data_IF_875669217541
#
_entry.id   IF_875669217541
#
_cell.length_a   1.000
_cell.length_b   1.000
_cell.length_c   1.000
_cell.angle_alpha   90.00
_cell.angle_beta   90.00
_cell.angle_gamma   90.00
#
_symmetry.space_group_name_H-M   'P 1'
#
loop_
_entity.id
_entity.type
_entity.pdbx_description
1 polymer ?
2 non-polymer ?
3 non-polymer ?
4 water ?
#
# COMPACT_ATOMS: atom_id res chain seq x y z
N UNK A 2 9.12 -22.52 1.13
CA UNK A 2 8.99 -21.12 0.78
C UNK A 2 8.22 -20.91 -0.53
N UNK A 3 7.68 -19.71 -0.69
CA UNK A 3 6.98 -19.33 -1.89
C UNK A 3 7.80 -18.26 -2.59
N UNK A 4 7.65 -18.16 -3.89
CA UNK A 4 8.24 -17.06 -4.64
C UNK A 4 7.13 -16.12 -5.04
N UNK A 5 7.35 -14.83 -4.85
CA UNK A 5 6.44 -13.87 -5.41
C UNK A 5 7.21 -12.94 -6.33
N UNK A 6 6.67 -12.74 -7.52
CA UNK A 6 7.36 -12.01 -8.57
C UNK A 6 6.42 -10.97 -9.14
N UNK A 7 6.82 -9.70 -9.06
CA UNK A 7 6.17 -8.65 -9.83
C UNK A 7 6.91 -8.54 -11.16
N UNK A 8 6.22 -8.88 -12.25
CA UNK A 8 6.90 -9.12 -13.52
C UNK A 8 6.65 -8.04 -14.55
N UNK A 9 7.56 -7.92 -15.51
CA UNK A 9 7.49 -6.88 -16.53
C UNK A 9 7.19 -5.54 -15.88
N UNK A 10 7.87 -5.25 -14.78
CA UNK A 10 7.48 -4.13 -13.95
C UNK A 10 7.86 -2.80 -14.60
N UNK A 11 6.96 -1.84 -14.49
CA UNK A 11 7.17 -0.48 -14.99
C UNK A 11 8.16 0.33 -14.14
N UNK A 12 9.35 -0.22 -13.95
CA UNK A 12 10.42 0.41 -13.19
C UNK A 12 11.71 0.32 -14.01
N UNK A 13 12.08 1.42 -14.66
CA UNK A 13 13.28 1.46 -15.50
C UNK A 13 13.99 2.80 -15.39
N UNK A 14 15.29 2.80 -15.66
CA UNK A 14 15.97 4.05 -15.92
C UNK A 14 15.35 4.65 -17.18
N UNK A 15 15.45 5.97 -17.34
CA UNK A 15 14.98 6.61 -18.56
C UNK A 15 15.66 5.97 -19.78
N UNK A 16 14.86 5.46 -20.73
CA UNK A 16 15.39 4.86 -21.96
C UNK A 16 16.17 5.89 -22.77
N UNK A 17 17.37 5.54 -23.22
CA UNK A 17 18.14 6.43 -24.09
C UNK A 17 17.24 7.03 -25.16
N UNK A 18 16.48 6.15 -25.83
CA UNK A 18 15.58 6.53 -26.90
C UNK A 18 15.00 7.93 -26.70
N UNK A 19 14.59 8.23 -25.48
CA UNK A 19 13.81 9.44 -25.25
C UNK A 19 14.49 10.51 -24.41
N UNK A 20 15.74 10.26 -23.99
CA UNK A 20 16.43 11.25 -23.17
C UNK A 20 16.43 12.63 -23.85
N UNK A 21 16.50 12.63 -25.18
CA UNK A 21 16.52 13.86 -25.96
C UNK A 21 15.27 14.71 -25.78
N UNK A 22 14.17 14.07 -25.38
CA UNK A 22 12.90 14.75 -25.26
C UNK A 22 12.60 15.13 -23.82
N UNK A 23 13.54 14.81 -22.93
CA UNK A 23 13.34 15.06 -21.50
C UNK A 23 14.01 16.36 -21.09
N UNK A 24 13.20 17.36 -20.74
CA UNK A 24 13.75 18.56 -20.12
C UNK A 24 13.77 18.35 -18.62
N UNK A 25 14.96 18.42 -18.03
CA UNK A 25 15.12 18.18 -16.61
C UNK A 25 14.64 19.35 -15.75
N UNK A 26 14.11 19.04 -14.58
CA UNK A 26 13.67 20.06 -13.64
C UNK A 26 14.01 19.66 -12.21
N UNK A 27 13.76 20.55 -11.26
CA UNK A 27 14.09 20.31 -9.88
C UNK A 27 12.95 19.65 -9.11
N UNK A 28 11.76 19.60 -9.71
CA UNK A 28 10.66 18.94 -9.03
C UNK A 28 10.81 17.41 -9.09
N UNK A 29 11.51 16.94 -10.12
CA UNK A 29 11.75 15.51 -10.28
C UNK A 29 13.20 15.30 -10.69
N UNK A 30 14.04 14.89 -9.74
CA UNK A 30 15.47 14.79 -9.98
C UNK A 30 15.96 13.34 -10.04
N UNK A 31 15.16 12.45 -10.63
CA UNK A 31 15.54 11.03 -10.71
C UNK A 31 15.57 10.56 -12.15
N UNK A 32 16.49 9.64 -12.44
CA UNK A 32 16.59 9.02 -13.75
C UNK A 32 15.67 7.79 -13.88
N UNK A 33 14.57 7.77 -13.14
CA UNK A 33 13.61 6.69 -13.28
C UNK A 33 12.41 7.15 -14.09
N UNK A 34 12.01 6.34 -15.06
CA UNK A 34 10.93 6.71 -15.94
C UNK A 34 9.63 6.81 -15.14
N UNK A 35 8.98 7.96 -15.21
CA UNK A 35 7.74 8.17 -14.47
C UNK A 35 6.76 8.96 -15.33
N UNK A 36 5.63 8.35 -15.66
CA UNK A 36 4.70 8.95 -16.61
C UNK A 36 4.10 10.25 -16.08
N UNK A 37 4.07 10.41 -14.76
CA UNK A 37 3.54 11.64 -14.18
C UNK A 37 4.38 12.85 -14.55
N UNK A 38 5.63 12.59 -14.92
CA UNK A 38 6.58 13.65 -15.21
C UNK A 38 7.12 13.58 -16.65
N UNK A 39 7.10 12.39 -17.25
CA UNK A 39 7.63 12.21 -18.60
C UNK A 39 6.56 11.89 -19.65
N UNK A 40 5.29 12.04 -19.28
CA UNK A 40 4.19 11.66 -20.16
C UNK A 40 4.38 12.07 -21.62
N UNK A 41 4.84 13.28 -21.84
CA UNK A 41 5.04 13.78 -23.20
C UNK A 41 6.18 13.05 -23.89
N UNK A 42 7.34 13.00 -23.25
CA UNK A 42 8.52 12.39 -23.87
C UNK A 42 8.34 10.89 -24.13
N UNK A 43 7.22 10.36 -23.66
CA UNK A 43 6.92 8.93 -23.76
C UNK A 43 5.94 8.65 -24.87
N UNK A 44 5.48 9.71 -25.54
CA UNK A 44 4.42 9.61 -26.55
C UNK A 44 4.69 8.57 -27.62
N UNK A 45 5.93 8.52 -28.13
CA UNK A 45 6.28 7.54 -29.16
C UNK A 45 7.14 6.40 -28.62
N UNK A 46 7.06 6.17 -27.31
CA UNK A 46 7.77 5.06 -26.68
C UNK A 46 7.01 3.75 -26.85
N UNK A 47 7.74 2.71 -27.27
CA UNK A 47 7.17 1.38 -27.40
C UNK A 47 6.50 0.96 -26.10
N UNK A 48 5.28 0.43 -26.19
CA UNK A 48 4.56 -0.05 -25.01
C UNK A 48 4.41 1.01 -23.92
N UNK A 49 4.37 2.28 -24.34
CA UNK A 49 4.29 3.39 -23.38
C UNK A 49 3.20 3.20 -22.34
N UNK A 50 2.14 2.48 -22.69
CA UNK A 50 0.99 2.37 -21.81
C UNK A 50 1.26 1.46 -20.62
N UNK A 51 2.32 0.67 -20.68
CA UNK A 51 2.63 -0.20 -19.56
C UNK A 51 3.94 0.18 -18.85
N UNK A 52 4.51 1.30 -19.24
CA UNK A 52 5.78 1.72 -18.65
C UNK A 52 5.63 2.97 -17.78
N UNK A 53 6.66 3.29 -17.01
CA UNK A 53 6.73 4.51 -16.24
C UNK A 53 5.78 4.63 -15.06
N UNK A 54 5.63 3.54 -14.29
CA UNK A 54 4.80 3.57 -13.09
C UNK A 54 5.49 2.88 -11.91
N UNK A 55 6.59 3.46 -11.40
CA UNK A 55 7.31 2.83 -10.30
C UNK A 55 6.48 2.71 -9.02
N UNK A 56 5.48 3.56 -8.82
CA UNK A 56 4.71 3.49 -7.57
C UNK A 56 3.91 2.17 -7.43
N UNK A 57 3.71 1.45 -8.53
CA UNK A 57 3.09 0.14 -8.45
C UNK A 57 3.99 -0.83 -7.67
N UNK A 58 5.28 -0.78 -7.96
CA UNK A 58 6.28 -1.56 -7.25
C UNK A 58 6.42 -1.11 -5.78
N UNK A 59 6.53 0.20 -5.58
CA UNK A 59 6.66 0.77 -4.24
C UNK A 59 5.53 0.29 -3.32
N UNK A 60 4.30 0.52 -3.72
CA UNK A 60 3.15 0.15 -2.92
C UNK A 60 3.03 -1.36 -2.74
N UNK A 61 3.28 -2.13 -3.79
CA UNK A 61 3.20 -3.59 -3.67
C UNK A 61 4.24 -4.10 -2.69
N UNK A 62 5.46 -3.57 -2.76
CA UNK A 62 6.54 -4.00 -1.87
C UNK A 62 6.27 -3.62 -0.40
N UNK A 63 5.74 -2.42 -0.17
CA UNK A 63 5.27 -2.07 1.18
C UNK A 63 4.31 -3.12 1.72
N UNK A 64 3.41 -3.63 0.89
CA UNK A 64 2.50 -4.69 1.34
C UNK A 64 3.23 -6.02 1.55
N UNK A 65 4.03 -6.43 0.57
CA UNK A 65 4.69 -7.73 0.65
C UNK A 65 5.67 -7.83 1.82
N UNK A 66 6.53 -6.83 1.97
CA UNK A 66 7.57 -6.87 2.98
C UNK A 66 7.01 -6.92 4.40
N UNK A 67 5.84 -6.33 4.62
CA UNK A 67 5.26 -6.30 5.96
C UNK A 67 4.30 -7.45 6.24
N UNK A 68 4.11 -8.36 5.30
CA UNK A 68 3.13 -9.42 5.48
C UNK A 68 3.66 -10.47 6.45
N UNK A 69 2.77 -11.03 7.29
CA UNK A 69 3.14 -12.11 8.20
C UNK A 69 3.93 -13.21 7.50
N UNK A 70 3.50 -13.61 6.31
CA UNK A 70 4.22 -14.65 5.57
C UNK A 70 5.68 -14.25 5.32
N UNK A 71 5.95 -12.97 5.11
CA UNK A 71 7.33 -12.50 4.97
C UNK A 71 8.07 -12.37 6.31
N UNK A 72 7.37 -11.92 7.34
CA UNK A 72 7.96 -11.89 8.69
C UNK A 72 8.38 -13.31 9.11
N UNK A 73 7.63 -14.31 8.64
CA UNK A 73 7.99 -15.70 8.91
C UNK A 73 9.06 -16.23 7.96
N UNK A 74 9.68 -15.36 7.18
CA UNK A 74 10.77 -15.78 6.29
C UNK A 74 10.37 -16.89 5.33
N UNK A 75 9.13 -16.87 4.86
CA UNK A 75 8.65 -17.91 3.96
C UNK A 75 8.46 -17.44 2.51
N UNK A 76 8.96 -16.24 2.20
CA UNK A 76 8.83 -15.68 0.85
C UNK A 76 10.16 -15.39 0.23
N UNK A 77 10.24 -15.63 -1.07
CA UNK A 77 11.32 -15.09 -1.88
C UNK A 77 10.72 -14.01 -2.77
N UNK A 78 11.34 -12.85 -2.81
CA UNK A 78 10.73 -11.68 -3.43
C UNK A 78 11.56 -11.19 -4.62
N UNK A 79 10.92 -11.05 -5.78
CA UNK A 79 11.63 -10.62 -6.98
C UNK A 79 10.86 -9.56 -7.71
N UNK A 80 11.58 -8.58 -8.23
CA UNK A 80 11.00 -7.63 -9.16
C UNK A 80 11.65 -7.90 -10.51
N UNK A 81 10.83 -8.29 -11.48
CA UNK A 81 11.30 -8.38 -12.85
C UNK A 81 10.77 -7.17 -13.61
N UNK A 82 11.65 -6.52 -14.37
CA UNK A 82 11.32 -5.24 -14.99
C UNK A 82 11.02 -5.39 -16.48
N UNK A 83 10.35 -4.38 -17.04
CA UNK A 83 10.04 -4.37 -18.45
C UNK A 83 11.26 -4.71 -19.28
N UNK A 84 12.43 -4.23 -18.86
CA UNK A 84 13.65 -4.41 -19.66
C UNK A 84 14.53 -5.55 -19.17
N UNK A 85 13.94 -6.50 -18.46
CA UNK A 85 14.64 -7.73 -18.11
C UNK A 85 15.78 -7.50 -17.13
N UNK A 86 15.53 -6.72 -16.10
CA UNK A 86 16.36 -6.79 -14.91
C UNK A 86 15.55 -7.50 -13.83
N UNK A 87 16.25 -8.20 -12.95
CA UNK A 87 15.60 -8.84 -11.81
C UNK A 87 16.24 -8.35 -10.53
N UNK A 88 15.41 -7.83 -9.63
CA UNK A 88 15.86 -7.46 -8.30
C UNK A 88 15.40 -8.51 -7.30
N UNK A 89 16.35 -9.11 -6.61
CA UNK A 89 16.00 -9.98 -5.49
C UNK A 89 15.95 -9.12 -4.22
N UNK A 90 14.76 -8.99 -3.63
CA UNK A 90 14.57 -8.17 -2.44
C UNK A 90 14.76 -8.98 -1.16
N UNK A 91 15.78 -8.64 -0.38
CA UNK A 91 15.99 -9.32 0.88
C UNK A 91 14.74 -9.14 1.76
N UNK A 92 14.27 -10.23 2.38
CA UNK A 92 13.04 -10.15 3.18
C UNK A 92 13.12 -9.09 4.30
N UNK A 93 14.31 -8.74 4.74
CA UNK A 93 14.43 -7.77 5.81
C UNK A 93 14.65 -6.36 5.30
N UNK A 94 14.50 -6.17 3.99
CA UNK A 94 14.63 -4.83 3.42
C UNK A 94 13.68 -3.86 4.11
N UNK A 95 14.21 -2.69 4.44
CA UNK A 95 13.43 -1.63 5.05
C UNK A 95 13.19 -0.62 3.95
N UNK A 96 12.05 -0.73 3.29
CA UNK A 96 11.81 0.08 2.11
C UNK A 96 11.35 1.44 2.55
N UNK A 97 11.93 2.49 1.95
CA UNK A 97 11.50 3.85 2.29
C UNK A 97 10.01 3.99 2.03
N UNK A 98 9.29 4.57 2.97
CA UNK A 98 7.88 4.82 2.76
C UNK A 98 7.73 6.02 1.84
N UNK A 99 8.79 6.83 1.77
CA UNK A 99 8.74 8.01 0.93
C UNK A 99 9.03 7.66 -0.54
N UNK A 100 8.11 8.03 -1.41
CA UNK A 100 8.20 7.68 -2.81
C UNK A 100 9.50 8.13 -3.44
N UNK A 101 9.86 9.40 -3.24
CA UNK A 101 11.10 9.94 -3.81
C UNK A 101 12.33 9.21 -3.27
N UNK A 102 12.38 9.01 -1.95
CA UNK A 102 13.47 8.22 -1.36
C UNK A 102 13.54 6.86 -2.04
N UNK A 103 12.39 6.20 -2.15
CA UNK A 103 12.29 4.93 -2.87
C UNK A 103 12.97 5.02 -4.23
N UNK A 104 12.61 6.04 -5.00
CA UNK A 104 13.15 6.19 -6.34
C UNK A 104 14.66 6.32 -6.29
N UNK A 105 15.15 7.01 -5.26
CA UNK A 105 16.59 7.18 -5.08
C UNK A 105 17.29 5.86 -4.87
N UNK A 106 16.73 5.01 -4.02
CA UNK A 106 17.29 3.67 -3.80
C UNK A 106 17.29 2.85 -5.09
N UNK A 107 16.16 2.83 -5.79
CA UNK A 107 16.01 2.02 -7.00
C UNK A 107 16.90 2.49 -8.14
N UNK A 108 17.00 3.81 -8.29
CA UNK A 108 17.90 4.41 -9.27
C UNK A 108 19.31 3.86 -9.13
N UNK A 109 19.81 3.82 -7.90
CA UNK A 109 21.18 3.34 -7.69
C UNK A 109 21.28 1.86 -7.99
N UNK A 110 20.31 1.07 -7.53
CA UNK A 110 20.35 -0.35 -7.79
C UNK A 110 20.36 -0.65 -9.29
N UNK A 111 19.46 0.00 -10.03
CA UNK A 111 19.32 -0.25 -11.46
C UNK A 111 20.54 0.20 -12.27
N UNK A 112 21.34 1.07 -11.68
CA UNK A 112 22.55 1.57 -12.31
C UNK A 112 23.73 0.68 -11.93
N UNK A 113 23.45 -0.38 -11.19
CA UNK A 113 24.46 -1.36 -10.85
C UNK A 113 25.26 -1.08 -9.58
N UNK A 114 24.95 0.00 -8.86
CA UNK A 114 25.62 0.24 -7.58
C UNK A 114 25.23 -0.83 -6.56
N UNK A 115 26.21 -1.25 -5.76
CA UNK A 115 25.97 -2.33 -4.81
C UNK A 115 24.95 -1.99 -3.73
N UNK A 116 24.14 -2.97 -3.39
CA UNK A 116 23.19 -2.85 -2.30
C UNK A 116 23.08 -4.23 -1.67
N UNK A 117 23.46 -4.35 -0.42
CA UNK A 117 23.56 -5.68 0.18
C UNK A 117 22.18 -6.32 0.40
N UNK A 118 21.12 -5.51 0.32
CA UNK A 118 19.76 -6.00 0.53
C UNK A 118 18.97 -6.23 -0.77
N UNK A 119 19.38 -5.55 -1.83
CA UNK A 119 18.68 -5.64 -3.09
C UNK A 119 19.68 -5.95 -4.20
N UNK A 120 19.68 -7.20 -4.66
CA UNK A 120 20.63 -7.61 -5.71
C UNK A 120 20.00 -7.49 -7.09
N UNK A 121 20.75 -6.96 -8.04
CA UNK A 121 20.27 -6.83 -9.39
C UNK A 121 21.06 -7.70 -10.37
N UNK A 122 20.35 -8.29 -11.31
CA UNK A 122 20.95 -9.05 -12.39
C UNK A 122 20.12 -8.82 -13.64
N UNK A 123 20.76 -8.94 -14.80
CA UNK A 123 20.02 -8.89 -16.05
C UNK A 123 19.57 -10.30 -16.39
N UNK A 124 18.28 -10.45 -16.67
CA UNK A 124 17.67 -11.76 -16.68
C UNK A 124 16.25 -11.62 -17.15
N UNK A 125 15.83 -12.54 -18.00
CA UNK A 125 14.45 -12.56 -18.47
C UNK A 125 13.57 -13.21 -17.42
N UNK A 126 12.27 -13.05 -17.57
CA UNK A 126 11.33 -13.66 -16.64
C UNK A 126 11.44 -15.18 -16.70
N UNK A 127 11.50 -15.72 -17.90
CA UNK A 127 11.56 -17.17 -18.10
C UNK A 127 12.81 -17.78 -17.48
N UNK A 128 13.96 -17.14 -17.71
CA UNK A 128 15.18 -17.63 -17.08
C UNK A 128 15.12 -17.56 -15.54
N UNK A 129 14.50 -16.54 -14.99
CA UNK A 129 14.33 -16.42 -13.54
C UNK A 129 13.53 -17.61 -13.03
N UNK A 130 12.39 -17.89 -13.66
CA UNK A 130 11.56 -19.01 -13.25
C UNK A 130 12.35 -20.31 -13.23
N UNK A 131 13.14 -20.55 -14.28
CA UNK A 131 13.91 -21.78 -14.31
C UNK A 131 14.99 -21.85 -13.25
N UNK A 132 15.67 -20.73 -13.01
CA UNK A 132 16.79 -20.74 -12.07
C UNK A 132 16.37 -20.87 -10.60
N UNK A 133 15.18 -20.40 -10.25
CA UNK A 133 14.70 -20.60 -8.87
C UNK A 133 13.89 -21.89 -8.77
N UNK A 134 13.88 -22.65 -9.85
CA UNK A 134 13.11 -23.90 -9.95
C UNK A 134 11.65 -23.74 -9.56
N UNK A 135 11.00 -22.72 -10.09
CA UNK A 135 9.56 -22.59 -9.97
C UNK A 135 8.93 -23.83 -10.60
N UNK A 136 8.03 -24.49 -9.86
CA UNK A 136 7.41 -25.74 -10.30
C UNK A 136 5.95 -25.55 -10.70
N UNK A 137 5.14 -25.08 -9.76
CA UNK A 137 3.76 -24.77 -10.10
C UNK A 137 3.57 -23.27 -10.01
N UNK A 138 3.30 -22.65 -11.15
CA UNK A 138 3.33 -21.22 -11.27
C UNK A 138 1.94 -20.70 -11.51
N UNK A 139 1.50 -19.78 -10.65
CA UNK A 139 0.23 -19.12 -10.85
C UNK A 139 0.49 -17.75 -11.45
N UNK A 140 0.03 -17.54 -12.67
CA UNK A 140 0.06 -16.22 -13.26
C UNK A 140 -1.25 -15.56 -12.91
N UNK A 141 -1.17 -14.52 -12.11
CA UNK A 141 -2.36 -13.83 -11.70
C UNK A 141 -2.82 -12.93 -12.84
N UNK A 142 -4.11 -13.05 -13.17
CA UNK A 142 -4.74 -12.21 -14.18
C UNK A 142 -6.25 -12.32 -14.08
N UNK A 143 -6.94 -11.20 -14.21
CA UNK A 143 -8.40 -11.18 -14.12
C UNK A 143 -9.10 -12.03 -15.19
N UNK A 144 -8.34 -12.48 -16.18
CA UNK A 144 -8.92 -13.28 -17.26
C UNK A 144 -8.63 -14.77 -17.08
N UNK A 145 -8.00 -15.13 -15.97
CA UNK A 145 -7.71 -16.53 -15.68
C UNK A 145 -8.88 -17.21 -15.02
N UNK A 146 -8.70 -18.48 -14.67
CA UNK A 146 -9.72 -19.24 -13.96
C UNK A 146 -10.01 -18.64 -12.60
N UNK A 147 -11.28 -18.33 -12.32
CA UNK A 147 -11.63 -17.81 -11.00
C UNK A 147 -11.28 -18.85 -9.95
N UNK A 148 -10.64 -18.40 -8.88
CA UNK A 148 -10.00 -19.30 -7.94
C UNK A 148 -10.08 -18.72 -6.54
N UNK A 149 -10.45 -19.54 -5.58
CA UNK A 149 -10.47 -19.13 -4.20
C UNK A 149 -9.07 -19.17 -3.62
N UNK A 150 -8.66 -18.10 -2.95
CA UNK A 150 -7.30 -17.91 -2.44
C UNK A 150 -6.80 -19.02 -1.52
N UNK A 151 -7.72 -19.79 -0.95
CA UNK A 151 -7.30 -20.88 -0.07
C UNK A 151 -6.64 -21.97 -0.89
N UNK A 152 -6.85 -21.90 -2.20
CA UNK A 152 -6.21 -22.84 -3.12
C UNK A 152 -4.82 -22.37 -3.56
N UNK A 153 -4.49 -21.10 -3.31
CA UNK A 153 -3.20 -20.55 -3.75
C UNK A 153 -2.04 -21.25 -3.07
N UNK A 154 -2.30 -21.85 -1.91
CA UNK A 154 -1.29 -22.62 -1.18
C UNK A 154 -0.71 -23.76 -2.02
N UNK A 155 -1.46 -24.20 -3.03
CA UNK A 155 -1.03 -25.29 -3.90
C UNK A 155 0.13 -24.92 -4.86
N UNK A 156 0.29 -23.63 -5.13
CA UNK A 156 1.37 -23.18 -6.02
C UNK A 156 2.58 -22.77 -5.20
N UNK A 157 3.76 -22.84 -5.80
CA UNK A 157 4.98 -22.38 -5.13
C UNK A 157 5.44 -21.01 -5.63
N UNK A 158 4.86 -20.55 -6.74
CA UNK A 158 5.32 -19.32 -7.37
C UNK A 158 4.18 -18.50 -7.93
N UNK A 159 4.16 -17.21 -7.59
CA UNK A 159 3.10 -16.32 -8.03
C UNK A 159 3.68 -15.18 -8.86
N UNK A 160 3.05 -14.89 -9.99
CA UNK A 160 3.49 -13.80 -10.84
C UNK A 160 2.40 -12.78 -10.99
N UNK A 161 2.72 -11.53 -10.65
CA UNK A 161 1.79 -10.44 -10.73
C UNK A 161 2.40 -9.39 -11.64
N UNK A 162 1.62 -8.88 -12.58
CA UNK A 162 2.09 -7.82 -13.46
C UNK A 162 2.37 -6.53 -12.69
N UNK A 163 3.60 -6.03 -12.78
CA UNK A 163 3.94 -4.79 -12.12
C UNK A 163 3.76 -3.62 -13.06
N UNK A 164 2.66 -3.62 -13.81
CA UNK A 164 2.42 -2.61 -14.84
C UNK A 164 0.98 -2.12 -14.80
N UNK A 165 0.73 -0.93 -15.36
CA UNK A 165 -0.58 -0.28 -15.29
C UNK A 165 -1.65 -0.99 -16.13
N UNK A 166 -1.40 -1.08 -17.44
CA UNK A 166 -2.37 -1.62 -18.37
C UNK A 166 -1.75 -2.68 -19.28
N UNK A 167 -2.44 -3.80 -19.43
CA UNK A 167 -2.00 -4.86 -20.32
C UNK A 167 -2.27 -6.23 -19.76
N UNK A 168 -1.66 -7.23 -20.38
CA UNK A 168 -1.69 -8.58 -19.85
C UNK A 168 -0.29 -9.15 -19.86
N UNK A 169 -0.04 -10.01 -18.89
CA UNK A 169 1.26 -10.64 -18.72
C UNK A 169 1.41 -11.77 -19.73
N UNK A 170 2.40 -11.66 -20.61
CA UNK A 170 2.69 -12.76 -21.53
C UNK A 170 4.01 -13.46 -21.22
N UNK A 171 3.99 -14.79 -21.29
CA UNK A 171 5.14 -15.61 -20.94
C UNK A 171 5.28 -16.73 -21.96
N UNK A 172 6.51 -17.04 -22.37
CA UNK A 172 6.71 -18.09 -23.35
C UNK A 172 6.74 -19.47 -22.69
N UNK A 173 5.61 -20.17 -22.79
CA UNK A 173 5.42 -21.49 -22.22
C UNK A 173 6.60 -22.43 -22.52
N UNK A 174 7.04 -22.46 -23.76
CA UNK A 174 8.07 -23.40 -24.15
C UNK A 174 9.44 -23.08 -23.55
N UNK A 175 9.57 -21.91 -22.94
CA UNK A 175 10.84 -21.54 -22.33
C UNK A 175 10.90 -21.73 -20.81
N UNK A 176 9.79 -22.18 -20.23
CA UNK A 176 9.69 -22.36 -18.79
C UNK A 176 9.55 -23.83 -18.44
N UNK A 177 10.43 -24.33 -17.57
CA UNK A 177 10.34 -25.72 -17.19
C UNK A 177 9.07 -26.03 -16.36
N UNK A 178 8.75 -25.18 -15.39
CA UNK A 178 7.57 -25.40 -14.57
C UNK A 178 6.27 -25.24 -15.32
N UNK A 179 5.19 -25.65 -14.67
CA UNK A 179 3.85 -25.60 -15.23
C UNK A 179 3.24 -24.25 -14.90
N UNK A 180 2.60 -23.63 -15.87
CA UNK A 180 2.04 -22.32 -15.68
C UNK A 180 0.52 -22.40 -15.78
N UNK A 181 -0.16 -21.77 -14.83
CA UNK A 181 -1.62 -21.70 -14.87
C UNK A 181 -2.07 -20.26 -14.69
N UNK A 182 -2.99 -19.82 -15.54
CA UNK A 182 -3.59 -18.50 -15.40
C UNK A 182 -4.70 -18.54 -14.35
N UNK A 183 -4.64 -17.61 -13.40
CA UNK A 183 -5.50 -17.63 -12.22
C UNK A 183 -6.04 -16.25 -11.87
N UNK A 184 -7.36 -16.14 -11.85
CA UNK A 184 -8.02 -14.93 -11.35
C UNK A 184 -8.57 -15.19 -9.94
N UNK A 185 -8.39 -14.23 -9.03
CA UNK A 185 -8.95 -14.38 -7.68
C UNK A 185 -10.13 -13.43 -7.47
N UNK A 186 -10.62 -12.86 -8.56
CA UNK A 186 -11.72 -11.91 -8.52
C UNK A 186 -12.14 -11.47 -9.94
N UNK A 187 -13.43 -11.23 -10.15
CA UNK A 187 -13.97 -10.91 -11.48
C UNK A 187 -13.80 -9.47 -11.95
N UNK A 188 -13.24 -8.63 -11.10
CA UNK A 188 -12.93 -7.26 -11.50
C UNK A 188 -11.41 -7.15 -11.58
N UNK A 189 -10.91 -6.19 -12.34
CA UNK A 189 -9.49 -5.89 -12.31
C UNK A 189 -9.11 -5.21 -11.01
N UNK A 190 -8.10 -5.74 -10.33
CA UNK A 190 -7.61 -5.14 -9.10
C UNK A 190 -6.24 -4.53 -9.36
N UNK A 191 -5.81 -3.62 -8.49
CA UNK A 191 -4.46 -3.09 -8.56
C UNK A 191 -3.50 -4.18 -8.12
N UNK A 192 -2.25 -4.09 -8.59
CA UNK A 192 -1.24 -5.10 -8.30
C UNK A 192 -0.99 -5.32 -6.81
N UNK A 193 -1.01 -4.25 -6.02
CA UNK A 193 -0.69 -4.39 -4.60
C UNK A 193 -1.80 -5.10 -3.86
N UNK A 194 -3.03 -4.90 -4.32
CA UNK A 194 -4.15 -5.63 -3.76
C UNK A 194 -3.99 -7.14 -4.02
N UNK A 195 -3.55 -7.48 -5.24
CA UNK A 195 -3.39 -8.90 -5.57
C UNK A 195 -2.26 -9.48 -4.74
N UNK A 196 -1.16 -8.74 -4.62
CA UNK A 196 -0.05 -9.19 -3.80
C UNK A 196 -0.50 -9.42 -2.36
N UNK A 197 -1.28 -8.47 -1.84
CA UNK A 197 -1.80 -8.57 -0.49
C UNK A 197 -2.65 -9.81 -0.30
N UNK A 198 -3.57 -10.02 -1.24
CA UNK A 198 -4.47 -11.17 -1.15
C UNK A 198 -3.70 -12.49 -1.17
N UNK A 199 -2.65 -12.55 -1.98
CA UNK A 199 -1.81 -13.74 -2.05
C UNK A 199 -1.12 -13.96 -0.72
N UNK A 200 -0.44 -12.94 -0.22
CA UNK A 200 0.33 -13.04 1.00
C UNK A 200 -0.54 -13.45 2.17
N UNK A 201 -1.72 -12.87 2.26
CA UNK A 201 -2.56 -13.17 3.40
C UNK A 201 -3.19 -14.57 3.26
N UNK A 202 -3.46 -15.01 2.04
CA UNK A 202 -3.93 -16.38 1.83
C UNK A 202 -2.86 -17.40 2.20
N UNK A 203 -1.60 -17.00 2.20
CA UNK A 203 -0.51 -17.91 2.53
C UNK A 203 -0.32 -18.04 4.04
N UNK A 204 -0.91 -17.14 4.81
CA UNK A 204 -0.76 -17.16 6.26
C UNK A 204 -2.00 -17.66 6.98
N UNK A 205 -3.17 -17.45 6.37
CA UNK A 205 -4.44 -17.69 7.04
C UNK A 205 -5.28 -18.64 6.21
N UNK B 2 -22.73 -5.20 6.07
CA UNK B 2 -22.09 -3.90 5.89
C UNK B 2 -21.19 -3.55 7.09
N UNK B 3 -19.88 -3.51 6.86
CA UNK B 3 -18.92 -3.29 7.94
C UNK B 3 -18.39 -1.86 8.02
N UNK B 4 -18.03 -1.45 9.23
CA UNK B 4 -17.36 -0.18 9.41
C UNK B 4 -15.87 -0.46 9.62
N UNK B 5 -15.02 0.25 8.89
CA UNK B 5 -13.60 0.18 9.17
C UNK B 5 -13.12 1.59 9.51
N UNK B 6 -12.39 1.71 10.60
CA UNK B 6 -11.98 3.02 11.08
C UNK B 6 -10.49 3.09 11.30
N UNK B 7 -9.84 4.03 10.64
CA UNK B 7 -8.46 4.39 10.97
C UNK B 7 -8.54 5.50 12.00
N UNK B 8 -8.07 5.21 13.21
CA UNK B 8 -8.34 6.09 14.36
C UNK B 8 -7.10 6.74 14.95
N UNK B 9 -7.30 7.90 15.59
CA UNK B 9 -6.20 8.71 16.11
C UNK B 9 -5.16 8.89 15.02
N UNK B 10 -5.64 9.07 13.80
CA UNK B 10 -4.79 9.07 12.62
C UNK B 10 -3.84 10.26 12.56
N UNK B 11 -2.59 9.98 12.18
CA UNK B 11 -1.55 10.99 12.09
C UNK B 11 -1.69 11.89 10.87
N UNK B 12 -2.86 12.51 10.74
CA UNK B 12 -3.21 13.33 9.59
C UNK B 12 -3.84 14.64 10.04
N UNK B 13 -3.08 15.72 10.01
CA UNK B 13 -3.51 16.98 10.58
C UNK B 13 -2.92 18.16 9.84
N UNK B 14 -3.67 19.25 9.80
CA UNK B 14 -3.09 20.54 9.46
C UNK B 14 -2.03 20.85 10.52
N UNK B 15 -1.01 21.61 10.14
CA UNK B 15 0.06 21.95 11.09
C UNK B 15 -0.49 22.54 12.39
N UNK B 16 -0.18 21.90 13.52
CA UNK B 16 -0.66 22.34 14.85
C UNK B 16 -0.32 23.78 15.14
N UNK B 17 -1.30 24.49 15.71
CA UNK B 17 -1.17 25.91 16.05
C UNK B 17 0.14 26.22 16.77
N UNK B 18 0.51 25.39 17.74
CA UNK B 18 1.66 25.66 18.59
C UNK B 18 2.98 25.79 17.82
N UNK B 19 3.12 25.05 16.73
CA UNK B 19 4.39 25.03 16.01
C UNK B 19 4.30 25.65 14.62
N UNK B 20 3.23 26.36 14.33
CA UNK B 20 3.14 27.03 13.04
C UNK B 20 4.34 27.93 12.78
N UNK B 21 4.78 28.63 13.83
CA UNK B 21 5.87 29.59 13.73
C UNK B 21 7.24 28.97 13.47
N UNK B 22 7.32 27.64 13.43
CA UNK B 22 8.58 26.96 13.17
C UNK B 22 8.58 26.26 11.82
N UNK B 23 7.57 26.54 10.99
CA UNK B 23 7.38 25.81 9.75
C UNK B 23 6.96 26.73 8.61
N UNK B 24 7.80 26.80 7.58
CA UNK B 24 7.48 27.60 6.40
C UNK B 24 7.17 26.68 5.22
N UNK B 25 6.13 27.00 4.47
CA UNK B 25 5.90 26.33 3.20
C UNK B 25 7.18 26.45 2.37
N UNK B 26 7.52 25.40 1.66
CA UNK B 26 8.67 25.41 0.78
C UNK B 26 8.23 24.85 -0.57
N UNK B 27 9.12 24.91 -1.57
CA UNK B 27 8.78 24.34 -2.86
C UNK B 27 8.88 22.83 -2.76
N UNK B 28 9.68 22.36 -1.81
CA UNK B 28 9.86 20.94 -1.63
C UNK B 28 8.62 20.28 -1.00
N UNK B 29 7.96 21.02 -0.12
CA UNK B 29 6.74 20.54 0.54
C UNK B 29 5.86 21.75 0.83
N UNK B 30 4.86 21.95 -0.01
CA UNK B 30 4.08 23.17 0.05
C UNK B 30 2.80 23.01 0.87
N UNK B 31 2.56 21.81 1.37
CA UNK B 31 1.28 21.51 2.02
C UNK B 31 1.22 21.93 3.49
N UNK B 32 0.04 22.33 3.94
CA UNK B 32 -0.18 22.66 5.36
C UNK B 32 -0.48 21.43 6.23
N UNK B 33 -0.17 20.25 5.72
CA UNK B 33 -0.31 19.02 6.50
C UNK B 33 0.99 18.62 7.19
N UNK B 34 0.91 18.29 8.47
CA UNK B 34 2.08 17.92 9.23
C UNK B 34 2.67 16.61 8.73
N UNK B 35 3.96 16.62 8.40
CA UNK B 35 4.65 15.40 7.96
C UNK B 35 6.07 15.43 8.49
N UNK B 36 6.40 14.46 9.33
CA UNK B 36 7.64 14.51 10.10
C UNK B 36 8.85 14.25 9.22
N UNK B 37 8.65 13.71 8.03
CA UNK B 37 9.75 13.60 7.08
C UNK B 37 10.31 14.98 6.68
N UNK B 38 9.50 16.02 6.84
CA UNK B 38 9.87 17.38 6.46
C UNK B 38 9.94 18.32 7.63
N UNK B 39 9.26 17.94 8.71
CA UNK B 39 9.02 18.84 9.84
C UNK B 39 9.50 18.25 11.16
N UNK B 40 10.39 17.27 11.08
CA UNK B 40 10.83 16.53 12.25
C UNK B 40 11.32 17.46 13.35
N UNK B 41 12.17 18.40 12.98
CA UNK B 41 12.76 19.28 13.98
C UNK B 41 11.72 20.18 14.63
N UNK B 42 10.82 20.75 13.84
CA UNK B 42 9.78 21.62 14.38
C UNK B 42 8.83 20.88 15.32
N UNK B 43 8.85 19.55 15.28
CA UNK B 43 7.95 18.75 16.11
C UNK B 43 8.61 18.35 17.44
N UNK B 44 9.82 18.85 17.66
CA UNK B 44 10.63 18.43 18.80
C UNK B 44 9.86 18.51 20.11
N UNK B 45 9.14 19.61 20.30
CA UNK B 45 8.43 19.87 21.53
C UNK B 45 6.91 19.83 21.36
N UNK B 46 6.44 18.99 20.43
CA UNK B 46 5.01 18.79 20.22
C UNK B 46 4.56 17.60 21.06
N UNK B 47 3.41 17.74 21.70
CA UNK B 47 2.85 16.62 22.47
C UNK B 47 2.60 15.44 21.54
N UNK B 48 2.95 14.24 22.00
CA UNK B 48 2.68 13.01 21.28
C UNK B 48 3.30 12.99 19.88
N UNK B 49 4.33 13.81 19.71
CA UNK B 49 4.99 13.93 18.42
C UNK B 49 5.23 12.56 17.79
N UNK B 50 5.47 11.54 18.62
CA UNK B 50 5.84 10.24 18.07
C UNK B 50 4.67 9.50 17.41
N UNK B 51 3.46 10.02 17.56
CA UNK B 51 2.32 9.38 16.93
C UNK B 51 1.62 10.31 15.94
N UNK B 52 2.26 11.44 15.65
CA UNK B 52 1.70 12.42 14.73
C UNK B 52 2.60 12.66 13.51
N UNK B 53 2.07 13.34 12.50
CA UNK B 53 2.85 13.68 11.32
C UNK B 53 3.23 12.51 10.41
N UNK B 54 2.29 11.59 10.17
CA UNK B 54 2.53 10.48 9.25
C UNK B 54 1.35 10.19 8.31
N UNK B 55 1.04 11.16 7.44
CA UNK B 55 -0.07 11.08 6.49
C UNK B 55 0.04 9.86 5.59
N UNK B 56 1.26 9.41 5.36
CA UNK B 56 1.51 8.26 4.49
C UNK B 56 0.87 6.99 5.03
N UNK B 57 0.75 6.87 6.34
CA UNK B 57 0.09 5.70 6.90
C UNK B 57 -1.36 5.61 6.40
N UNK B 58 -2.04 6.75 6.43
CA UNK B 58 -3.40 6.85 5.92
C UNK B 58 -3.47 6.63 4.41
N UNK B 59 -2.58 7.28 3.67
CA UNK B 59 -2.54 7.15 2.20
C UNK B 59 -2.50 5.70 1.79
N UNK B 60 -1.49 4.98 2.28
CA UNK B 60 -1.29 3.59 1.91
C UNK B 60 -2.43 2.67 2.40
N UNK B 61 -2.94 2.93 3.60
CA UNK B 61 -4.03 2.11 4.14
C UNK B 61 -5.26 2.26 3.28
N UNK B 62 -5.57 3.50 2.92
CA UNK B 62 -6.73 3.78 2.09
C UNK B 62 -6.63 3.19 0.68
N UNK B 63 -5.41 3.13 0.15
CA UNK B 63 -5.19 2.47 -1.15
C UNK B 63 -5.50 0.99 -1.05
N UNK B 64 -5.15 0.37 0.06
CA UNK B 64 -5.49 -1.03 0.28
C UNK B 64 -7.00 -1.18 0.45
N UNK B 65 -7.58 -0.38 1.33
CA UNK B 65 -9.01 -0.51 1.65
C UNK B 65 -9.89 -0.28 0.40
N UNK B 66 -9.67 0.84 -0.28
CA UNK B 66 -10.53 1.24 -1.38
C UNK B 66 -10.53 0.24 -2.54
N UNK B 67 -9.43 -0.49 -2.72
CA UNK B 67 -9.36 -1.41 -3.84
C UNK B 67 -9.70 -2.83 -3.44
N UNK B 68 -10.02 -3.04 -2.16
CA UNK B 68 -10.34 -4.40 -1.70
C UNK B 68 -11.67 -4.87 -2.29
N UNK B 69 -11.77 -6.17 -2.60
CA UNK B 69 -13.04 -6.75 -3.06
C UNK B 69 -14.24 -6.39 -2.15
N UNK B 70 -14.09 -6.52 -0.85
CA UNK B 70 -15.18 -6.19 0.07
C UNK B 70 -15.68 -4.75 -0.14
N UNK B 71 -14.79 -3.86 -0.58
CA UNK B 71 -15.22 -2.51 -0.89
C UNK B 71 -15.80 -2.36 -2.28
N UNK B 72 -15.29 -3.13 -3.23
CA UNK B 72 -15.84 -3.11 -4.58
C UNK B 72 -17.29 -3.60 -4.54
N UNK B 73 -17.58 -4.47 -3.57
CA UNK B 73 -18.91 -5.00 -3.38
C UNK B 73 -19.77 -4.12 -2.47
N UNK B 74 -19.30 -2.91 -2.20
CA UNK B 74 -20.08 -1.93 -1.48
C UNK B 74 -20.46 -2.37 -0.06
N UNK B 75 -19.64 -3.22 0.55
CA UNK B 75 -19.94 -3.69 1.90
C UNK B 75 -19.13 -3.00 3.01
N UNK B 76 -18.52 -1.87 2.70
CA UNK B 76 -17.77 -1.12 3.72
C UNK B 76 -18.23 0.31 3.88
N UNK B 77 -18.23 0.79 5.12
CA UNK B 77 -18.21 2.21 5.40
C UNK B 77 -16.82 2.56 5.91
N UNK B 78 -16.26 3.66 5.41
CA UNK B 78 -14.85 3.92 5.68
C UNK B 78 -14.65 5.24 6.36
N UNK B 79 -13.97 5.22 7.48
CA UNK B 79 -13.75 6.42 8.25
C UNK B 79 -12.30 6.62 8.63
N UNK B 80 -11.86 7.87 8.57
CA UNK B 80 -10.60 8.26 9.12
C UNK B 80 -10.90 9.15 10.30
N UNK B 81 -10.55 8.72 11.50
CA UNK B 81 -10.63 9.58 12.66
C UNK B 81 -9.22 10.08 12.95
N UNK B 82 -9.05 11.38 13.15
CA UNK B 82 -7.71 11.95 13.27
C UNK B 82 -7.32 12.26 14.70
N UNK B 83 -6.01 12.55 14.88
CA UNK B 83 -5.46 12.82 16.19
C UNK B 83 -6.22 13.96 16.86
N UNK B 84 -6.59 14.95 16.06
CA UNK B 84 -7.29 16.11 16.59
C UNK B 84 -8.81 16.04 16.40
N UNK B 85 -9.36 14.84 16.50
CA UNK B 85 -10.82 14.65 16.48
C UNK B 85 -11.55 15.28 15.28
N UNK B 86 -11.07 14.97 14.09
CA UNK B 86 -11.86 15.18 12.90
C UNK B 86 -12.14 13.82 12.34
N UNK B 87 -13.25 13.69 11.63
CA UNK B 87 -13.61 12.43 11.05
C UNK B 87 -13.89 12.66 9.57
N UNK B 88 -13.20 11.91 8.73
CA UNK B 88 -13.39 11.96 7.30
C UNK B 88 -14.14 10.71 6.89
N UNK B 89 -15.31 10.88 6.27
CA UNK B 89 -16.03 9.74 5.75
C UNK B 89 -15.63 9.60 4.29
N UNK B 90 -15.15 8.41 3.93
CA UNK B 90 -14.64 8.17 2.58
C UNK B 90 -15.61 7.37 1.73
N UNK B 91 -16.24 8.04 0.78
CA UNK B 91 -17.08 7.34 -0.16
C UNK B 91 -16.33 6.17 -0.78
N UNK B 92 -16.97 4.99 -0.83
CA UNK B 92 -16.41 3.77 -1.43
C UNK B 92 -15.91 3.95 -2.87
N UNK B 93 -16.44 4.93 -3.59
CA UNK B 93 -16.06 5.12 -4.98
C UNK B 93 -14.97 6.17 -5.16
N UNK B 94 -14.47 6.70 -4.05
CA UNK B 94 -13.34 7.59 -4.07
C UNK B 94 -12.18 7.01 -4.87
N UNK B 95 -11.69 7.79 -5.82
CA UNK B 95 -10.47 7.41 -6.51
C UNK B 95 -9.35 8.21 -5.90
N UNK B 96 -8.61 7.56 -5.01
CA UNK B 96 -7.60 8.24 -4.22
C UNK B 96 -6.35 8.38 -5.07
N UNK B 97 -5.79 9.60 -5.12
CA UNK B 97 -4.54 9.72 -5.89
C UNK B 97 -3.50 8.72 -5.39
N UNK B 98 -2.81 8.10 -6.33
CA UNK B 98 -1.72 7.20 -6.01
C UNK B 98 -0.48 8.01 -5.64
N UNK B 99 -0.43 9.25 -6.11
CA UNK B 99 0.71 10.10 -5.83
C UNK B 99 0.54 10.74 -4.45
N UNK B 100 1.54 10.54 -3.59
CA UNK B 100 1.47 11.01 -2.22
C UNK B 100 1.19 12.50 -2.08
N UNK B 101 1.86 13.32 -2.88
CA UNK B 101 1.67 14.76 -2.77
C UNK B 101 0.27 15.17 -3.23
N UNK B 102 -0.21 14.55 -4.31
CA UNK B 102 -1.56 14.80 -4.76
C UNK B 102 -2.56 14.38 -3.69
N UNK B 103 -2.32 13.25 -3.06
CA UNK B 103 -3.14 12.82 -1.94
C UNK B 103 -3.13 13.91 -0.86
N UNK B 104 -1.96 14.46 -0.56
CA UNK B 104 -1.88 15.55 0.40
C UNK B 104 -2.70 16.77 -0.01
N UNK B 105 -2.65 17.10 -1.30
CA UNK B 105 -3.39 18.25 -1.80
C UNK B 105 -4.89 18.08 -1.61
N UNK B 106 -5.40 16.88 -1.86
CA UNK B 106 -6.80 16.57 -1.63
C UNK B 106 -7.15 16.69 -0.14
N UNK B 107 -6.37 16.02 0.71
CA UNK B 107 -6.65 15.99 2.14
C UNK B 107 -6.53 17.37 2.79
N UNK B 108 -5.59 18.18 2.32
CA UNK B 108 -5.42 19.53 2.86
C UNK B 108 -6.71 20.34 2.71
N UNK B 109 -7.27 20.35 1.51
CA UNK B 109 -8.52 21.04 1.24
C UNK B 109 -9.63 20.52 2.13
N UNK B 110 -9.78 19.21 2.21
CA UNK B 110 -10.84 18.65 3.02
C UNK B 110 -10.71 19.09 4.47
N UNK B 111 -9.49 19.07 5.00
CA UNK B 111 -9.26 19.39 6.41
C UNK B 111 -9.51 20.86 6.68
N UNK B 112 -9.37 21.67 5.65
CA UNK B 112 -9.61 23.10 5.76
C UNK B 112 -11.09 23.44 5.58
N UNK B 113 -11.92 22.42 5.35
CA UNK B 113 -13.36 22.63 5.24
C UNK B 113 -13.87 22.90 3.83
N UNK B 114 -13.02 22.80 2.82
CA UNK B 114 -13.49 22.92 1.44
C UNK B 114 -14.32 21.70 1.05
N UNK B 115 -15.42 21.93 0.34
CA UNK B 115 -16.34 20.86 -0.04
C UNK B 115 -15.69 19.82 -0.96
N UNK B 116 -15.74 18.56 -0.54
CA UNK B 116 -15.39 17.45 -1.40
C UNK B 116 -16.56 16.47 -1.33
N UNK B 117 -17.18 16.18 -2.47
CA UNK B 117 -18.40 15.38 -2.46
C UNK B 117 -18.18 13.89 -2.20
N UNK B 118 -16.93 13.44 -2.19
CA UNK B 118 -16.63 12.04 -1.92
C UNK B 118 -15.99 11.83 -0.54
N UNK B 119 -15.54 12.92 0.06
CA UNK B 119 -14.88 12.86 1.37
C UNK B 119 -15.48 13.93 2.26
N UNK B 120 -16.26 13.52 3.24
CA UNK B 120 -16.95 14.46 4.11
C UNK B 120 -16.24 14.60 5.46
N UNK B 121 -16.02 15.84 5.89
CA UNK B 121 -15.34 16.08 7.15
C UNK B 121 -16.21 16.73 8.22
N UNK B 122 -16.18 16.14 9.43
CA UNK B 122 -16.87 16.69 10.60
C UNK B 122 -15.93 16.67 11.81
N UNK B 123 -16.11 17.62 12.72
CA UNK B 123 -15.43 17.59 14.01
C UNK B 123 -16.15 16.56 14.84
N UNK B 124 -15.41 15.62 15.42
CA UNK B 124 -16.05 14.46 16.02
C UNK B 124 -14.98 13.62 16.72
N UNK B 125 -15.26 13.18 17.94
CA UNK B 125 -14.39 12.26 18.65
C UNK B 125 -14.62 10.83 18.17
N UNK B 126 -13.69 9.94 18.52
CA UNK B 126 -13.81 8.54 18.14
C UNK B 126 -15.03 7.88 18.77
N UNK B 127 -15.24 8.12 20.05
CA UNK B 127 -16.38 7.56 20.78
C UNK B 127 -17.69 8.07 20.19
N UNK B 128 -17.76 9.36 19.91
CA UNK B 128 -18.93 9.90 19.24
C UNK B 128 -19.16 9.23 17.89
N UNK B 129 -18.09 9.09 17.10
CA UNK B 129 -18.21 8.42 15.81
C UNK B 129 -18.85 7.05 15.99
N UNK B 130 -18.29 6.26 16.89
CA UNK B 130 -18.77 4.90 17.15
C UNK B 130 -20.26 4.84 17.54
N UNK B 131 -20.69 5.81 18.33
CA UNK B 131 -22.10 5.85 18.73
C UNK B 131 -23.01 6.28 17.57
N UNK B 132 -22.56 7.26 16.81
CA UNK B 132 -23.36 7.77 15.69
C UNK B 132 -23.63 6.69 14.63
N UNK B 133 -22.67 5.82 14.36
CA UNK B 133 -22.82 4.78 13.34
C UNK B 133 -23.43 3.54 13.94
N UNK B 134 -23.82 3.64 15.21
CA UNK B 134 -24.45 2.51 15.90
C UNK B 134 -23.60 1.25 15.96
N UNK B 135 -22.29 1.43 16.11
CA UNK B 135 -21.39 0.28 16.29
C UNK B 135 -21.89 -0.55 17.48
N UNK B 136 -22.05 -1.85 17.29
CA UNK B 136 -22.48 -2.71 18.39
C UNK B 136 -21.40 -3.69 18.82
N UNK B 137 -20.78 -4.35 17.84
CA UNK B 137 -19.67 -5.28 18.10
C UNK B 137 -18.39 -4.74 17.48
N UNK B 138 -17.52 -4.25 18.33
CA UNK B 138 -16.33 -3.52 17.94
C UNK B 138 -15.05 -4.30 18.22
N UNK B 139 -14.24 -4.50 17.19
CA UNK B 139 -12.92 -5.09 17.35
C UNK B 139 -11.87 -4.00 17.26
N UNK B 140 -11.15 -3.77 18.36
CA UNK B 140 -10.02 -2.87 18.34
C UNK B 140 -8.79 -3.71 18.07
N UNK B 141 -8.13 -3.44 16.95
CA UNK B 141 -6.94 -4.19 16.59
C UNK B 141 -5.74 -3.62 17.32
N UNK B 142 -4.93 -4.52 17.85
CA UNK B 142 -3.67 -4.17 18.50
C UNK B 142 -2.91 -5.46 18.70
N UNK B 143 -1.59 -5.40 18.62
CA UNK B 143 -0.78 -6.60 18.79
C UNK B 143 -0.93 -7.18 20.19
N UNK B 144 -1.31 -6.33 21.14
CA UNK B 144 -1.42 -6.73 22.55
C UNK B 144 -2.75 -7.42 22.86
N UNK B 145 -3.72 -7.27 21.97
CA UNK B 145 -5.01 -7.89 22.18
C UNK B 145 -4.93 -9.41 22.15
N UNK B 146 -6.09 -10.06 22.27
CA UNK B 146 -6.17 -11.51 22.20
C UNK B 146 -5.97 -11.97 20.75
N UNK B 147 -5.09 -12.95 20.54
CA UNK B 147 -4.86 -13.45 19.19
C UNK B 147 -6.14 -14.10 18.68
N UNK B 148 -6.51 -13.76 17.45
CA UNK B 148 -7.75 -14.23 16.86
C UNK B 148 -7.54 -14.49 15.37
N UNK B 149 -7.81 -15.71 14.92
CA UNK B 149 -7.71 -16.00 13.51
C UNK B 149 -8.67 -15.06 12.77
N UNK B 150 -8.18 -14.44 11.70
CA UNK B 150 -8.95 -13.49 10.88
C UNK B 150 -10.32 -14.04 10.47
N UNK B 151 -10.47 -15.36 10.53
CA UNK B 151 -11.70 -16.02 10.15
C UNK B 151 -12.89 -15.54 10.97
N UNK B 152 -12.61 -15.10 12.19
CA UNK B 152 -13.65 -14.72 13.16
C UNK B 152 -14.05 -13.25 13.03
N UNK B 153 -13.30 -12.49 12.24
CA UNK B 153 -13.53 -11.06 12.18
C UNK B 153 -14.94 -10.75 11.69
N UNK B 154 -15.50 -11.67 10.92
CA UNK B 154 -16.84 -11.48 10.35
C UNK B 154 -17.93 -11.31 11.40
N UNK B 155 -17.65 -11.73 12.62
CA UNK B 155 -18.64 -11.61 13.70
C UNK B 155 -18.82 -10.17 14.17
N UNK B 156 -17.81 -9.33 13.98
CA UNK B 156 -17.91 -7.94 14.39
C UNK B 156 -18.52 -7.07 13.31
N UNK B 157 -19.02 -5.90 13.69
CA UNK B 157 -19.59 -4.98 12.71
C UNK B 157 -18.64 -3.80 12.45
N UNK B 158 -17.72 -3.56 13.38
CA UNK B 158 -16.85 -2.39 13.35
C UNK B 158 -15.42 -2.75 13.75
N UNK B 159 -14.46 -2.27 12.95
CA UNK B 159 -13.04 -2.51 13.19
C UNK B 159 -12.32 -1.20 13.36
N UNK B 160 -11.40 -1.16 14.31
CA UNK B 160 -10.63 0.05 14.57
C UNK B 160 -9.15 -0.26 14.45
N UNK B 161 -8.43 0.53 13.64
CA UNK B 161 -6.99 0.37 13.45
C UNK B 161 -6.35 1.72 13.65
N UNK B 162 -5.28 1.77 14.44
CA UNK B 162 -4.62 3.04 14.71
C UNK B 162 -3.91 3.51 13.44
N UNK B 163 -4.15 4.75 13.05
CA UNK B 163 -3.49 5.31 11.88
C UNK B 163 -2.29 6.13 12.28
N UNK B 164 -1.41 5.52 13.06
CA UNK B 164 -0.27 6.22 13.66
C UNK B 164 0.90 5.26 13.77
N UNK B 165 2.11 5.82 13.92
CA UNK B 165 3.34 5.01 13.91
C UNK B 165 3.54 4.23 15.22
N UNK B 166 3.55 4.93 16.34
CA UNK B 166 3.96 4.32 17.60
C UNK B 166 2.98 4.59 18.73
N UNK B 167 2.74 3.57 19.54
CA UNK B 167 1.87 3.70 20.69
C UNK B 167 0.73 2.72 20.67
N UNK B 168 -0.31 3.05 21.42
CA UNK B 168 -1.50 2.21 21.49
C UNK B 168 -2.72 3.11 21.51
N UNK B 169 -3.79 2.67 20.85
CA UNK B 169 -5.00 3.46 20.79
C UNK B 169 -5.64 3.54 22.17
N UNK B 170 -5.94 4.75 22.62
CA UNK B 170 -6.63 4.94 23.89
C UNK B 170 -8.09 5.33 23.66
N UNK B 171 -9.01 4.54 24.21
CA UNK B 171 -10.42 4.78 24.02
C UNK B 171 -11.20 4.71 25.33
N UNK B 172 -12.06 5.70 25.54
CA UNK B 172 -12.93 5.71 26.71
C UNK B 172 -14.16 4.84 26.50
N UNK B 173 -14.05 3.56 26.85
CA UNK B 173 -15.11 2.59 26.66
C UNK B 173 -16.43 2.98 27.35
N UNK B 174 -16.31 3.59 28.53
CA UNK B 174 -17.47 4.05 29.28
C UNK B 174 -18.30 5.04 28.48
N UNK B 175 -17.69 5.67 27.49
CA UNK B 175 -18.42 6.61 26.62
C UNK B 175 -18.93 5.96 25.34
N UNK B 176 -18.77 4.64 25.22
CA UNK B 176 -19.16 3.93 24.00
C UNK B 176 -20.29 2.96 24.26
N UNK B 177 -21.37 3.07 23.47
CA UNK B 177 -22.53 2.21 23.67
C UNK B 177 -22.24 0.76 23.35
N UNK B 178 -21.55 0.53 22.23
CA UNK B 178 -21.32 -0.83 21.77
C UNK B 178 -20.28 -1.57 22.59
N UNK B 179 -20.17 -2.87 22.34
CA UNK B 179 -19.21 -3.72 23.01
C UNK B 179 -17.85 -3.66 22.31
N UNK B 180 -16.76 -3.54 23.09
CA UNK B 180 -15.41 -3.44 22.55
C UNK B 180 -14.53 -4.62 22.98
N UNK B 181 -14.02 -5.38 22.01
CA UNK B 181 -12.98 -6.37 22.29
C UNK B 181 -11.66 -5.96 21.63
N UNK B 182 -10.56 -6.14 22.36
CA UNK B 182 -9.23 -5.99 21.80
C UNK B 182 -8.82 -7.27 21.11
N UNK B 183 -8.33 -7.14 19.88
CA UNK B 183 -8.02 -8.29 19.05
C UNK B 183 -6.64 -8.17 18.43
N UNK B 184 -5.84 -9.23 18.57
CA UNK B 184 -4.59 -9.35 17.83
C UNK B 184 -4.77 -10.38 16.74
N UNK B 185 -4.28 -10.09 15.55
CA UNK B 185 -4.36 -11.05 14.44
C UNK B 185 -2.99 -11.65 14.15
N UNK B 186 -1.99 -11.25 14.94
CA UNK B 186 -0.62 -11.72 14.71
C UNK B 186 0.29 -11.39 15.87
N UNK B 187 1.34 -12.20 16.03
CA UNK B 187 2.23 -12.09 17.18
C UNK B 187 3.44 -11.19 16.92
N UNK B 188 3.18 -10.00 16.39
CA UNK B 188 4.23 -9.05 16.00
C UNK B 188 3.58 -7.74 15.57
N UNK B 189 4.23 -6.62 15.85
CA UNK B 189 3.74 -5.33 15.39
C UNK B 189 3.73 -5.28 13.85
N UNK B 190 2.56 -5.02 13.28
CA UNK B 190 2.43 -4.85 11.83
C UNK B 190 2.15 -3.39 11.52
N UNK B 191 2.31 -3.00 10.27
CA UNK B 191 1.96 -1.66 9.86
C UNK B 191 0.43 -1.57 9.71
N UNK B 192 -0.10 -0.38 9.87
CA UNK B 192 -1.55 -0.19 9.79
C UNK B 192 -2.15 -0.68 8.45
N UNK B 193 -1.45 -0.48 7.35
CA UNK B 193 -2.02 -0.86 6.06
C UNK B 193 -2.14 -2.37 5.93
N UNK B 194 -1.18 -3.07 6.49
CA UNK B 194 -1.20 -4.53 6.52
C UNK B 194 -2.40 -5.06 7.31
N UNK B 195 -2.66 -4.46 8.47
CA UNK B 195 -3.80 -4.84 9.28
C UNK B 195 -5.10 -4.54 8.55
N UNK B 196 -5.21 -3.36 7.96
CA UNK B 196 -6.40 -3.03 7.18
C UNK B 196 -6.62 -4.06 6.07
N UNK B 197 -5.54 -4.38 5.35
CA UNK B 197 -5.63 -5.37 4.30
C UNK B 197 -6.03 -6.75 4.78
N UNK B 198 -5.47 -7.17 5.91
CA UNK B 198 -5.82 -8.49 6.45
C UNK B 198 -7.31 -8.55 6.81
N UNK B 199 -7.79 -7.51 7.49
CA UNK B 199 -9.20 -7.40 7.81
C UNK B 199 -10.03 -7.42 6.53
N UNK B 200 -9.72 -6.54 5.59
CA UNK B 200 -10.53 -6.46 4.37
C UNK B 200 -10.61 -7.80 3.67
N UNK B 201 -9.50 -8.52 3.62
CA UNK B 201 -9.53 -9.76 2.87
C UNK B 201 -10.24 -10.88 3.63
N UNK B 202 -10.16 -10.86 4.97
CA UNK B 202 -10.94 -11.78 5.80
C UNK B 202 -12.43 -11.67 5.51
N UNK B 203 -12.87 -10.44 5.27
CA UNK B 203 -14.28 -10.17 5.02
C UNK B 203 -14.78 -10.71 3.68
N UNK B 204 -13.87 -11.04 2.77
CA UNK B 204 -14.30 -11.51 1.45
C UNK B 204 -14.06 -12.99 1.24
N UNK B 205 -13.21 -13.57 2.07
CA UNK B 205 -12.84 -14.98 1.92
C UNK B 205 -12.80 -15.62 3.29
X LIG C 1 -6.66 -6.22 -15.70
X LIG C 1 -5.22 -6.49 -15.66
X LIG C 1 -4.92 -8.03 -15.61
X LIG C 1 -3.98 -8.48 -16.18
X LIG C 1 -5.74 -8.91 -14.90
X LIG C 1 -4.65 -5.76 -14.44
X LIG C 1 -3.26 -5.09 -14.64
X LIG C 1 -2.78 -4.66 -13.24
X LIG C 1 -2.73 -3.20 -13.13
X LIG C 1 -1.41 -5.26 -12.87
X LIG C 1 -1.53 -6.75 -12.44
X LIG C 1 -2.52 -7.00 -11.40
X LIG C 1 -1.98 -7.68 -13.59
X LIG C 1 -0.96 -7.89 -14.52
X LIG C 1 -2.42 -8.92 -12.88
X LIG C 1 -1.35 -9.82 -12.76
X LIG C 1 -2.89 -8.41 -11.51
X LIG C 1 -4.35 -8.51 -11.40
X LIG C 1 -5.31 -7.38 -11.55
X LIG C 1 -6.65 -7.91 -11.33
X LIG C 1 -6.54 -9.34 -11.06
X LIG C 1 -7.57 -10.41 -10.77
X LIG C 1 -8.98 -10.04 -10.72
X LIG C 1 -7.16 -11.77 -10.54
X LIG C 1 -5.71 -12.15 -10.58
X LIG C 1 -4.69 -11.11 -10.86
X LIG C 1 -5.12 -9.71 -11.09
X LIG D 1 20.39 -19.46 -19.27
X LIG D 1 21.21 -18.30 -19.25
X LIG D 1 19.50 -19.43 -20.51
X LIG D 1 19.40 -20.73 -21.06
X LIG D 1 20.10 -18.47 -21.53
X LIG D 1 20.11 -17.14 -21.03
X LIG E 1 -6.63 -13.44 2.40
X LIG E 1 -6.85 -14.79 2.03
X LIG E 1 -7.38 -13.14 3.69
X LIG E 1 -6.59 -12.34 4.54
X LIG E 1 -7.71 -14.44 4.41
X LIG E 1 -8.31 -14.14 5.65
X LIG F 1 10.11 -24.06 -5.80
X LIG F 1 11.31 -24.70 -6.18
X LIG F 1 10.44 -22.71 -5.17
X LIG F 1 11.52 -22.12 -5.83
X LIG F 1 10.79 -22.91 -3.69
X LIG F 1 10.87 -21.64 -3.06
X LIG G 1 18.22 -15.92 -9.98
X LIG G 1 19.26 -16.74 -10.49
X LIG G 1 18.51 -15.55 -8.52
X LIG G 1 17.54 -16.11 -7.66
X LIG G 1 18.52 -14.03 -8.38
X LIG G 1 17.91 -13.46 -9.52
X LIG H 1 2.56 -2.17 18.07
X LIG H 1 1.49 -1.18 17.88
X LIG H 1 0.10 -1.85 18.07
X LIG H 1 -0.81 -1.25 18.55
X LIG H 1 -0.11 -3.19 17.71
X LIG H 1 1.72 -0.59 16.46
X LIG H 1 0.85 0.61 16.04
X LIG H 1 0.67 0.43 14.50
X LIG H 1 1.80 1.04 13.77
X LIG H 1 -0.68 0.95 13.94
X LIG H 1 -1.92 0.08 14.29
X LIG H 1 -1.86 -1.22 13.63
X LIG H 1 -2.09 -0.25 15.77
X LIG H 1 -2.82 0.77 16.41
X LIG H 1 -2.99 -1.46 15.73
X LIG H 1 -4.31 -0.99 15.61
X LIG H 1 -2.59 -2.19 14.46
X LIG H 1 -1.69 -3.34 14.66
X LIG H 1 -0.20 -3.33 14.60
X LIG H 1 0.25 -4.70 14.83
X LIG H 1 -0.93 -5.54 15.04
X LIG H 1 -1.07 -7.04 15.32
X LIG H 1 0.10 -7.89 15.43
X LIG H 1 -2.40 -7.60 15.49
X LIG H 1 -3.63 -6.74 15.38
X LIG H 1 -3.48 -5.30 15.11
X LIG H 1 -2.13 -4.71 14.93
X LIG I 1 -21.61 9.09 11.04
X LIG I 1 -21.10 10.15 11.81
X LIG I 1 -21.55 9.47 9.57
X LIG I 1 -21.82 8.33 8.76
X LIG I 1 -20.22 10.12 9.21
X LIG I 1 -19.65 10.88 10.26
X LIG J 1 -24.86 -1.42 12.71
X LIG J 1 -24.84 -2.67 13.38
X LIG J 1 -23.51 -1.11 12.09
X LIG J 1 -23.05 0.14 12.56
X LIG J 1 -23.62 -1.02 10.57
X LIG J 1 -23.89 -2.31 10.04
#
# INVERSE_FOLDING_TARGET
MTYNIILAKSALELIPEEIKNKIRKSRVYKYDILDSNYHYKAMEKLKDKEMRGRPDIIHISLLNILDSPINHEKKLNIYIHTYDDKVLKINPETRLPRNYFRFLGVMEKVLKGERNHLIKMEEKTLEDLLNEINAKKIAIMTKTGKLTHPKLLKEYDTFIIGGFPYGKLKINKEKVFGDIKEISIYNKGLMAWTVCGIICYSLSF
MTYNIILAKSALELIPEEIKNKIRKSRVYKYDILDSNYHYKAMEKLKDKEMRGRPDIIHISLLNILDSPINHEKKLNIYIHTYDDKVLKINPETRLPRNYFRFLGVMEKVLKGERNHLIKMEEKTLEDLLNEINAKKIAIMTKTGKLTHPKLLKEYDTFIIGGFPYGKLKINKEKVFGDIKEISIYNKGLMAWTVCGIICYSLSF
SFG N CA C O OXT CB CG CD NE C5' C4' O4' C3' O3' C2' O2' C1' N9 C8 N7 C5 C6 N6 N1 C2 N3 C4
GOL C1 O1 C2 O2 C3 O3
GOL C1 O1 C2 O2 C3 O3
GOL C1 O1 C2 O2 C3 O3
GOL C1 O1 C2 O2 C3 O3
SFG N CA C O OXT CB CG CD NE C5' C4' O4' C3' O3' C2' O2' C1' N9 C8 N7 C5 C6 N6 N1 C2 N3 C4
GOL C1 O1 C2 O2 C3 O3
GOL C1 O1 C2 O2 C3 O3
#
